data_IF_884885267405
#
_entry.id   IF_884885267405
#
_cell.length_a   1.000
_cell.length_b   1.000
_cell.length_c   1.000
_cell.angle_alpha   90.00
_cell.angle_beta   90.00
_cell.angle_gamma   90.00
#
_symmetry.space_group_name_H-M   'P 1'
#
loop_
_entity.id
_entity.type
_entity.pdbx_description
1 polymer ?
#
# COMPACT_ATOMS: atom_id res chain seq x y z
N UNK A 1 9.37 9.55 16.83
CA UNK A 1 9.33 7.66 16.39
C UNK A 1 9.21 7.47 15.65
N UNK A 2 9.75 6.29 14.60
CA UNK A 2 8.98 6.25 12.83
C UNK A 2 8.08 4.89 13.23
N UNK A 3 7.65 5.01 12.37
CA UNK A 3 6.83 3.61 11.95
C UNK A 3 6.95 2.41 11.97
N UNK A 4 6.98 1.44 11.89
CA UNK A 4 6.73 0.03 11.70
C UNK A 4 6.05 -0.44 10.72
N UNK A 5 6.86 -1.78 9.75
CA UNK A 5 5.83 -2.32 8.99
C UNK A 5 5.82 -3.65 9.17
N UNK A 6 4.10 -3.95 9.08
CA UNK A 6 3.51 -5.36 9.84
C UNK A 6 4.58 -6.97 8.93
N UNK A 7 4.45 -6.39 7.70
CA UNK A 7 4.88 -7.52 7.10
C UNK A 7 6.26 -7.63 7.12
N UNK A 8 7.53 -7.38 8.15
CA UNK A 8 8.59 -6.78 7.99
C UNK A 8 9.17 -7.68 9.85
N UNK A 9 7.55 -8.19 10.33
CA UNK A 9 7.75 -8.27 11.72
C UNK A 9 7.41 -10.45 11.38
N UNK A 10 8.09 -10.68 13.00
CA UNK A 10 7.52 -12.30 13.32
C UNK A 10 6.26 -11.77 14.03
N UNK A 11 5.27 -13.16 14.24
CA UNK A 11 4.35 -12.71 14.95
C UNK A 11 4.37 -12.30 16.55
N UNK A 12 5.42 -12.95 16.92
CA UNK A 12 5.49 -12.01 18.12
C UNK A 12 6.25 -10.55 18.34
N UNK A 13 6.59 -10.07 17.52
CA UNK A 13 7.13 -8.90 17.24
C UNK A 13 5.86 -7.87 17.12
N UNK A 14 5.28 -8.20 15.96
CA UNK A 14 3.50 -8.16 15.62
C UNK A 14 2.72 -7.91 16.71
N UNK A 15 3.02 -8.65 18.10
CA UNK A 15 1.96 -8.29 18.73
C UNK A 15 2.04 -7.48 19.85
N UNK A 16 3.33 -7.67 19.68
CA UNK A 16 3.74 -5.85 20.47
C UNK A 16 3.51 -4.85 20.16
N UNK A 17 3.91 -4.74 18.56
CA UNK A 17 3.61 -3.71 17.95
C UNK A 17 2.27 -3.33 17.61
N UNK A 18 1.48 -3.93 17.77
CA UNK A 18 -0.21 -3.79 17.89
C UNK A 18 -0.81 -2.80 19.15
N UNK A 19 0.37 -3.05 19.96
CA UNK A 19 -0.28 -2.20 21.47
C UNK A 19 0.54 -1.13 21.23
N UNK A 20 1.95 -0.84 20.85
CA UNK A 20 2.71 -0.01 20.93
C UNK A 20 2.08 1.33 19.60
N UNK A 21 1.63 0.98 18.52
CA UNK A 21 1.35 2.11 17.69
C UNK A 21 -0.51 2.04 17.10
N UNK A 22 -1.24 2.64 17.91
CA UNK A 22 -2.55 2.61 17.77
C UNK A 22 -3.12 3.38 16.49
N UNK A 23 -2.04 3.39 15.64
CA UNK A 23 -2.94 4.34 14.11
C UNK A 23 -1.99 3.05 13.23
N UNK A 24 -3.01 2.90 12.47
CA UNK A 24 -2.85 1.39 11.53
C UNK A 24 -3.04 2.30 10.01
N UNK A 25 -1.76 2.30 9.11
CA UNK A 25 -1.81 2.92 8.14
C UNK A 25 -1.68 1.43 6.86
N UNK A 26 -3.54 1.67 6.22
CA UNK A 26 -3.85 0.61 5.38
C UNK A 26 -3.30 1.43 3.96
N UNK A 27 -2.31 1.39 2.80
CA UNK A 27 -2.22 1.79 1.42
C UNK A 27 -3.22 0.81 0.66
N UNK A 28 -3.52 1.23 -0.29
CA UNK A 28 -4.79 1.06 -1.29
C UNK A 28 -4.45 1.76 -2.59
N UNK A 29 -3.94 0.77 -3.92
CA UNK A 29 -3.45 1.16 -5.17
C UNK A 29 -3.74 0.22 -6.22
N UNK A 30 -3.96 0.60 -7.00
CA UNK A 30 -3.90 -0.81 -8.14
C UNK A 30 -2.73 -1.01 -8.74
N UNK A 31 -2.12 -2.09 -8.33
CA UNK A 31 -0.90 -2.70 -8.64
C UNK A 31 -0.96 -3.28 -10.19
N UNK A 32 -1.80 -2.91 -11.10
CA UNK A 32 -1.59 -2.96 -12.53
C UNK A 32 -3.06 -2.25 -13.08
N UNK A 33 -3.06 -1.46 -13.34
CA UNK A 33 -4.20 -0.58 -14.34
C UNK A 33 -4.13 0.24 -15.28
N UNK A 34 -5.19 0.50 -16.14
CA UNK A 34 -4.65 1.09 -17.77
C UNK A 34 -4.48 3.15 -17.02
N UNK A 35 -3.75 3.34 -17.07
CA UNK A 35 -3.20 4.76 -17.41
C UNK A 35 -2.42 5.71 -18.53
N UNK A 36 -3.14 5.36 -19.26
CA UNK A 36 -2.99 6.01 -21.04
C UNK A 36 -1.90 5.60 -21.87
N UNK A 37 -1.36 6.10 -22.48
CA UNK A 37 -0.14 5.34 -23.30
C UNK A 37 1.30 5.94 -22.93
N UNK A 38 1.13 6.99 -21.92
CA UNK A 38 2.19 7.51 -21.56
C UNK A 38 2.89 6.99 -19.65
N UNK A 39 1.89 6.16 -19.45
CA UNK A 39 2.30 5.91 -17.93
C UNK A 39 2.17 4.17 -17.82
N UNK A 40 3.06 3.98 -16.65
CA UNK A 40 2.89 2.64 -16.88
C UNK A 40 1.32 1.84 -15.81
N UNK A 41 1.33 0.70 -16.02
CA UNK A 41 -0.11 -0.14 -15.46
C UNK A 41 0.21 0.58 -13.78
N UNK A 42 1.33 0.07 -13.09
CA UNK A 42 1.58 0.48 -11.78
C UNK A 42 1.36 1.43 -11.04
N UNK A 43 0.88 2.50 -11.60
CA UNK A 43 1.56 4.00 -11.28
C UNK A 43 0.42 4.38 -10.14
N UNK A 44 -0.70 3.41 -9.46
CA UNK A 44 -1.30 3.91 -8.62
C UNK A 44 -0.83 3.16 -7.25
N UNK A 45 -0.04 1.62 -7.49
CA UNK A 45 1.01 1.40 -6.72
C UNK A 45 1.89 2.29 -5.90
N UNK A 46 2.83 2.66 -6.94
CA UNK A 46 4.26 3.39 -7.22
C UNK A 46 4.14 4.68 -6.28
N UNK A 47 2.86 5.23 -6.61
CA UNK A 47 2.24 6.56 -5.70
C UNK A 47 2.10 6.11 -4.52
N UNK A 48 1.24 5.19 -4.04
CA UNK A 48 0.87 4.70 -2.67
C UNK A 48 1.82 4.39 -1.83
N UNK A 49 2.73 3.94 -2.04
CA UNK A 49 3.80 3.31 -2.12
C UNK A 49 4.59 3.63 -1.93
N UNK A 50 5.35 4.96 -2.25
CA UNK A 50 5.90 6.16 -1.99
C UNK A 50 5.60 7.44 -0.66
N UNK A 51 4.05 7.32 -0.90
CA UNK A 51 3.29 7.84 -0.02
C UNK A 51 3.09 7.48 1.53
N UNK A 52 3.37 6.11 1.56
CA UNK A 52 3.06 5.18 2.73
C UNK A 52 4.67 5.44 3.59
N UNK A 53 5.48 5.09 2.48
CA UNK A 53 7.06 5.87 2.74
C UNK A 53 7.10 6.83 3.85
N UNK A 54 6.82 7.95 3.15
CA UNK A 54 6.69 9.03 3.81
C UNK A 54 5.68 9.14 5.14
N UNK A 55 5.07 8.47 5.30
CA UNK A 55 4.15 8.81 6.39
C UNK A 55 4.75 7.90 7.65
N UNK A 56 5.48 6.62 7.06
CA UNK A 56 6.07 5.99 8.04
C UNK A 56 7.02 6.48 8.51
N UNK A 57 7.76 7.24 7.48
CA UNK A 57 9.11 7.81 8.20
C UNK A 57 8.69 9.31 9.25
N UNK A 58 7.67 9.77 8.79
CA UNK A 58 6.96 10.97 9.32
C UNK A 58 6.43 10.66 10.67
N UNK A 59 5.53 9.49 11.46
CA UNK A 59 4.83 9.19 12.22
C UNK A 59 4.70 7.80 12.64
N UNK A 60 4.06 7.92 13.46
CA UNK A 60 4.57 6.60 14.52
C UNK A 60 3.31 5.69 14.23
N UNK A 61 3.23 5.15 12.95
CA UNK A 61 2.32 4.06 12.91
C UNK A 61 1.97 3.01 12.50
N UNK A 62 1.58 1.78 12.20
CA UNK A 62 1.48 0.64 11.75
C UNK A 62 1.73 0.55 10.38
N UNK A 63 2.28 0.19 9.72
CA UNK A 63 2.06 0.25 8.06
C UNK A 63 1.88 -1.07 7.87
N UNK A 64 0.56 -1.33 7.50
CA UNK A 64 -0.03 -2.43 6.49
C UNK A 64 0.80 -2.99 4.92
N UNK A 65 0.65 -4.07 4.36
CA UNK A 65 0.91 -4.18 2.94
C UNK A 65 0.18 -3.44 2.23
N UNK A 66 0.24 -2.89 1.19
CA UNK A 66 -0.43 -2.27 0.31
C UNK A 66 -1.61 -3.42 -0.58
N UNK A 67 -3.05 -2.95 -0.48
CA UNK A 67 -4.18 -3.46 -0.92
C UNK A 67 -3.81 -3.36 -2.73
N UNK A 68 -3.42 -4.10 -3.17
CA UNK A 68 -2.43 -4.09 -4.63
C UNK A 68 -4.00 -4.52 -5.93
N UNK A 69 -5.05 -5.10 -5.41
CA UNK A 69 -6.62 -5.18 -5.97
C UNK A 69 -7.78 -4.83 -5.70
N UNK A 70 -8.39 -4.36 -6.45
CA UNK A 70 -9.30 -3.64 -5.74
C UNK A 70 -10.52 -3.29 -7.28
N UNK A 71 -11.72 -2.86 -6.91
CA UNK A 71 -12.80 -3.15 -7.75
C UNK A 71 -12.21 -1.79 -9.04
N UNK A 72 -11.85 -1.88 -10.14
CA UNK A 72 -11.94 -1.05 -11.34
C UNK A 72 -12.61 -1.44 -12.12
N UNK A 73 -13.86 -1.52 -12.11
CA UNK A 73 -14.65 -1.36 -13.38
C UNK A 73 -14.70 -0.85 -15.12
N UNK A 74 -14.51 0.34 -14.75
CA UNK A 74 -13.63 0.88 -16.07
C UNK A 74 -13.12 1.02 -17.00
N UNK A 75 -11.75 -0.59 -16.59
CA UNK A 75 -10.61 -0.17 -16.65
C UNK A 75 -10.99 -2.09 -17.12
N UNK A 76 -11.74 -3.23 -17.55
CA UNK A 76 -11.90 -4.26 -17.64
C UNK A 76 -11.15 -4.78 -18.90
N UNK A 77 -11.91 -3.34 -20.19
CA UNK A 77 -11.40 -3.25 -21.17
C UNK A 77 -10.08 -3.51 -22.01
N UNK A 78 -9.30 -2.80 -20.63
CA UNK A 78 -7.87 -2.49 -21.19
C UNK A 78 -6.72 -3.57 -20.91
N UNK A 79 -6.25 -4.40 -22.39
CA UNK A 79 -5.25 -5.41 -21.57
C UNK A 79 -4.24 -5.42 -20.35
N UNK A 80 -4.18 -5.83 -19.94
CA UNK A 80 -3.24 -5.70 -18.60
C UNK A 80 -3.80 -5.07 -16.98
N UNK A 81 -4.94 -4.88 -17.21
CA UNK A 81 -5.53 -4.43 -15.75
C UNK A 81 -6.07 -5.34 -15.45
N UNK A 82 -5.89 -5.33 -14.15
CA UNK A 82 -6.36 -6.23 -12.64
C UNK A 82 -7.05 -5.76 -11.88
N UNK A 83 -8.21 -6.34 -11.18
CA UNK A 83 -9.04 -5.28 -10.27
C UNK A 83 -9.67 -7.05 -8.97
#
# INVERSE_FOLDING_TARGET
MHGVRLGDLTWEEAAEAVEQYPIVLLPIGGGAKEHGRHLPCGTDQMVVDELAERVLQAFPVLLLPTVAYAYYPAFVDWPGSVS
#
